data_IF_116190199771
#
_entry.id   IF_116190199771
#
_cell.length_a   1.000
_cell.length_b   1.000
_cell.length_c   1.000
_cell.angle_alpha   90.00
_cell.angle_beta   90.00
_cell.angle_gamma   90.00
#
_symmetry.space_group_name_H-M   'P 1'
#
loop_
_entity.id
_entity.type
_entity.pdbx_description
1 polymer ?
#
# COMPACT_ATOMS: atom_id res chain seq x y z
N UNK A 1 -9.28 92.76 8.74
CA UNK A 1 -10.24 92.90 10.32
C UNK A 1 -11.33 91.92 10.56
N UNK A 2 -11.74 91.93 11.50
CA UNK A 2 -12.44 91.14 12.37
C UNK A 2 -12.73 89.83 12.40
N UNK A 3 -12.73 89.29 13.46
CA UNK A 3 -12.30 88.17 13.89
C UNK A 3 -13.78 87.64 14.44
N UNK A 4 -14.39 86.83 13.95
CA UNK A 4 -15.27 86.22 14.96
C UNK A 4 -15.16 84.96 15.33
N UNK A 5 -15.80 85.40 16.48
CA UNK A 5 -15.75 83.81 17.67
C UNK A 5 -17.01 83.12 17.78
N UNK A 6 -16.50 81.75 17.06
CA UNK A 6 -18.24 81.10 17.24
C UNK A 6 -18.12 80.20 18.46
N UNK A 7 -18.78 80.37 19.51
CA UNK A 7 -18.62 79.39 20.95
C UNK A 7 -19.21 78.17 20.23
N UNK A 8 -18.63 77.17 20.75
CA UNK A 8 -19.43 75.66 20.59
C UNK A 8 -19.79 75.19 22.04
N UNK A 9 -21.50 74.81 22.13
CA UNK A 9 -22.11 73.94 23.57
C UNK A 9 -21.54 73.37 23.52
N UNK A 10 -20.90 72.60 24.80
CA UNK A 10 -20.44 71.34 25.24
C UNK A 10 -21.53 70.19 25.70
N UNK A 11 -22.02 69.04 24.82
CA UNK A 11 -22.61 68.27 25.16
C UNK A 11 -22.17 67.00 25.59
N UNK A 12 -23.29 66.84 27.08
CA UNK A 12 -22.26 65.82 28.10
C UNK A 12 -22.99 64.49 27.33
N UNK A 13 -22.44 63.71 26.94
CA UNK A 13 -22.94 62.43 26.35
C UNK A 13 -22.82 60.77 27.47
N UNK A 14 -23.58 60.89 28.01
CA UNK A 14 -24.01 59.42 29.06
C UNK A 14 -23.37 58.12 28.43
N UNK A 15 -22.47 58.04 28.54
CA UNK A 15 -22.24 56.25 27.70
C UNK A 15 -22.92 55.52 29.14
N UNK A 16 -23.59 54.52 28.40
CA UNK A 16 -24.42 53.51 28.80
C UNK A 16 -23.58 52.10 28.42
N UNK A 17 -22.95 51.64 29.40
CA UNK A 17 -22.32 50.71 29.30
C UNK A 17 -23.07 49.45 29.37
N UNK A 18 -23.11 48.49 28.27
CA UNK A 18 -23.88 47.52 27.91
C UNK A 18 -23.33 46.43 27.78
N UNK A 19 -22.74 45.87 28.94
CA UNK A 19 -22.21 44.63 28.93
C UNK A 19 -22.37 43.80 28.22
N UNK A 20 -21.61 43.65 26.83
CA UNK A 20 -21.86 42.59 26.36
C UNK A 20 -21.24 41.02 27.09
N UNK A 21 -21.94 39.78 27.43
CA UNK A 21 -21.76 38.73 28.13
C UNK A 21 -20.41 38.00 27.00
N UNK A 22 -19.55 37.97 26.54
CA UNK A 22 -18.52 36.96 26.27
C UNK A 22 -19.10 35.60 26.32
N UNK A 23 -20.20 34.94 25.65
CA UNK A 23 -19.99 33.51 26.03
C UNK A 23 -18.63 32.90 25.26
N UNK A 24 -17.78 32.37 26.12
CA UNK A 24 -16.64 31.47 26.11
C UNK A 24 -17.07 30.02 25.37
N UNK A 25 -17.00 30.70 24.08
CA UNK A 25 -17.67 29.09 23.36
C UNK A 25 -16.26 27.79 24.07
N UNK A 26 -16.72 27.23 24.29
CA UNK A 26 -15.87 26.03 24.73
C UNK A 26 -15.55 25.43 24.05
N UNK A 27 -14.28 25.39 23.73
CA UNK A 27 -13.41 24.38 22.70
C UNK A 27 -13.50 23.12 23.42
N UNK A 28 -13.94 22.51 22.60
CA UNK A 28 -14.29 21.02 23.17
C UNK A 28 -12.66 20.17 22.33
N UNK A 29 -11.31 20.21 23.16
CA UNK A 29 -10.56 19.91 23.02
C UNK A 29 -10.72 17.90 22.60
N UNK A 30 -11.24 18.36 21.89
CA UNK A 30 -11.23 16.65 21.22
C UNK A 30 -9.68 15.98 21.08
N UNK A 31 -9.13 14.99 21.63
CA UNK A 31 -7.83 14.63 21.22
C UNK A 31 -7.65 14.13 20.00
N UNK A 32 -6.90 14.71 19.13
CA UNK A 32 -6.10 14.59 17.45
C UNK A 32 -6.14 13.34 17.23
N UNK A 33 -7.40 12.24 16.52
CA UNK A 33 -7.20 10.97 16.39
C UNK A 33 -5.97 10.57 15.32
N UNK A 34 -5.62 9.44 15.55
CA UNK A 34 -4.30 8.86 15.39
C UNK A 34 -3.95 7.68 15.13
N UNK A 35 -3.20 6.71 14.60
CA UNK A 35 -3.00 5.22 14.44
C UNK A 35 -0.80 5.37 14.07
N UNK A 36 -0.66 4.58 14.95
CA UNK A 36 1.01 4.21 14.19
C UNK A 36 1.56 3.05 13.84
N UNK A 37 1.74 2.92 12.75
CA UNK A 37 2.16 1.73 11.86
C UNK A 37 4.17 1.74 11.49
N UNK A 38 3.98 0.63 11.06
CA UNK A 38 5.36 0.79 10.23
C UNK A 38 5.33 1.23 8.71
N UNK A 39 6.51 0.91 8.00
CA UNK A 39 6.56 0.86 6.64
C UNK A 39 6.36 -0.54 6.17
N UNK A 40 5.54 -1.03 4.98
CA UNK A 40 4.99 -1.71 4.51
C UNK A 40 3.62 -2.48 5.24
N UNK A 41 3.02 -1.47 6.23
CA UNK A 41 1.94 -2.09 7.12
C UNK A 41 0.80 -1.38 6.42
N UNK A 42 -0.12 -1.54 7.19
CA UNK A 42 -1.75 -0.91 6.59
C UNK A 42 -2.68 -0.74 7.62
N UNK A 43 -2.88 0.73 8.33
CA UNK A 43 -4.11 1.16 8.90
C UNK A 43 -5.08 1.11 8.30
N UNK A 44 -6.23 1.08 9.28
CA UNK A 44 -7.44 1.00 9.00
C UNK A 44 -8.29 2.07 10.16
N UNK A 45 -9.60 2.72 9.54
CA UNK A 45 -10.59 3.33 10.31
C UNK A 45 -11.82 3.26 10.01
N UNK A 46 -12.52 2.21 10.73
CA UNK A 46 -13.63 1.54 10.83
C UNK A 46 -14.65 2.88 10.95
N UNK A 47 -15.85 2.58 10.32
CA UNK A 47 -17.39 3.33 10.86
C UNK A 47 -17.98 4.28 9.63
N UNK A 48 -18.81 3.87 8.84
CA UNK A 48 -19.53 4.30 7.66
C UNK A 48 -18.62 5.27 6.83
N UNK A 49 -17.91 4.86 6.57
CA UNK A 49 -16.69 5.58 5.74
C UNK A 49 -17.27 5.04 4.03
N UNK A 50 -17.57 7.12 3.69
CA UNK A 50 -17.57 6.05 1.86
C UNK A 50 -15.92 6.43 1.01
N UNK A 51 -15.64 7.37 1.23
CA UNK A 51 -14.24 8.05 0.85
C UNK A 51 -12.99 7.93 1.55
N UNK A 52 -11.64 7.54 1.28
CA UNK A 52 -10.71 7.56 1.93
C UNK A 52 -9.45 8.22 1.37
N UNK A 53 -8.70 8.95 2.00
CA UNK A 53 -7.40 9.67 1.23
C UNK A 53 -6.42 10.32 2.01
N UNK A 54 -5.51 9.72 1.18
CA UNK A 54 -3.78 9.36 1.37
C UNK A 54 -2.83 9.90 0.44
N UNK A 55 -1.49 10.76 0.84
CA UNK A 55 -0.85 11.26 -0.01
C UNK A 55 -0.97 11.48 -1.54
N UNK A 56 -2.15 12.60 -1.82
CA UNK A 56 -3.02 13.29 -2.45
C UNK A 56 -3.69 12.16 -3.26
N UNK A 57 -4.06 11.03 -2.91
CA UNK A 57 -4.65 10.01 -3.38
C UNK A 57 -5.91 9.62 -2.92
N UNK A 58 -7.10 9.19 -3.38
CA UNK A 58 -8.25 8.88 -2.90
C UNK A 58 -8.80 7.70 -3.70
N UNK A 59 -9.62 7.22 -2.72
CA UNK A 59 -10.18 6.01 -2.94
C UNK A 59 -11.68 5.75 -2.11
N UNK A 60 -12.51 4.22 -2.79
CA UNK A 60 -13.93 4.15 -2.04
C UNK A 60 -13.02 3.25 -0.49
N UNK A 61 -14.09 3.19 0.55
CA UNK A 61 -14.11 2.72 1.22
C UNK A 61 -14.66 1.11 1.11
N UNK A 62 -13.78 0.14 1.86
CA UNK A 62 -14.39 -1.00 1.58
C UNK A 62 -15.24 -1.58 2.83
N UNK A 63 -16.93 -2.05 2.50
CA UNK A 63 -17.56 -2.19 3.50
C UNK A 63 -17.65 -0.79 4.72
N UNK A 64 -17.64 0.07 4.35
CA UNK A 64 -17.54 1.36 5.58
C UNK A 64 -16.03 1.33 6.33
N UNK A 65 -15.26 0.83 5.99
CA UNK A 65 -13.72 1.19 6.16
C UNK A 65 -12.93 1.64 5.59
N UNK A 66 -12.18 2.52 5.99
CA UNK A 66 -10.88 3.10 5.19
C UNK A 66 -9.65 2.37 5.43
N UNK A 67 -8.90 1.50 4.47
CA UNK A 67 -7.81 1.51 4.59
C UNK A 67 -6.42 1.98 4.05
N UNK A 68 -5.53 2.30 5.17
CA UNK A 68 -4.32 3.36 4.53
C UNK A 68 -3.10 2.32 4.55
N UNK A 69 -2.65 1.86 3.10
CA UNK A 69 -1.46 1.35 2.81
C UNK A 69 0.01 2.10 2.76
N UNK A 70 1.00 2.02 3.76
CA UNK A 70 1.71 2.41 3.83
C UNK A 70 2.95 2.14 3.16
N UNK A 71 3.20 2.29 1.76
CA UNK A 71 4.62 2.05 1.65
C UNK A 71 5.97 1.30 2.17
N UNK A 72 6.73 0.48 1.58
CA UNK A 72 7.95 0.36 2.50
C UNK A 72 8.97 0.53 2.29
N UNK A 73 9.09 2.14 1.44
CA UNK A 73 9.80 3.29 1.35
C UNK A 73 9.74 4.41 1.64
N UNK A 74 7.98 4.29 1.77
CA UNK A 74 7.82 6.12 2.79
C UNK A 74 8.66 6.30 3.54
N UNK A 75 9.15 7.65 3.83
CA UNK A 75 9.84 8.16 4.70
C UNK A 75 8.83 8.04 5.86
N UNK A 76 9.81 7.70 6.99
CA UNK A 76 9.10 7.55 9.09
C UNK A 76 8.36 9.69 8.81
N UNK A 77 7.54 9.26 9.77
CA UNK A 77 7.20 10.64 9.69
C UNK A 77 5.21 11.08 9.94
N UNK A 78 5.14 11.97 10.46
CA UNK A 78 3.25 12.40 10.03
C UNK A 78 3.18 12.63 9.31
N UNK A 79 1.80 12.36 8.78
CA UNK A 79 1.16 12.25 7.63
C UNK A 79 -0.74 12.64 7.67
N UNK A 80 -0.70 13.08 6.90
CA UNK A 80 -2.78 13.74 7.42
C UNK A 80 -3.35 12.31 6.30
N UNK A 81 -4.34 11.86 7.09
CA UNK A 81 -5.45 10.79 6.21
C UNK A 81 -6.15 10.92 6.68
N UNK A 82 -7.38 11.06 5.36
CA UNK A 82 -8.58 11.86 5.66
C UNK A 82 -9.74 10.76 5.62
N UNK A 83 -11.01 10.68 6.24
CA UNK A 83 -12.27 9.97 5.54
C UNK A 83 -13.26 10.80 5.20
N UNK A 84 -14.05 10.91 4.37
CA UNK A 84 -16.08 11.10 4.48
C UNK A 84 -16.50 10.06 5.23
N UNK A 85 -17.68 10.32 5.51
CA UNK A 85 -18.37 9.71 6.14
C UNK A 85 -19.48 9.31 5.16
N UNK A 86 -20.50 8.76 5.47
CA UNK A 86 -21.94 7.98 4.78
C UNK A 86 -22.79 9.59 5.14
N UNK A 87 -23.03 10.36 5.96
CA UNK A 87 -23.34 11.17 6.55
C UNK A 87 -22.58 12.73 5.93
N UNK A 88 -21.60 12.44 4.81
CA UNK A 88 -20.83 13.61 4.09
C UNK A 88 -19.80 14.34 4.68
N UNK A 89 -19.72 14.15 6.64
CA UNK A 89 -18.64 14.66 7.05
C UNK A 89 -17.10 14.31 6.84
N UNK A 90 -16.40 15.10 6.82
CA UNK A 90 -15.43 15.06 6.63
C UNK A 90 -14.37 14.77 7.70
N UNK A 91 -13.52 13.99 7.91
CA UNK A 91 -12.58 13.88 9.34
C UNK A 91 -10.89 13.95 8.77
N UNK A 92 -10.01 13.80 9.52
CA UNK A 92 -8.99 14.12 9.57
C UNK A 92 -8.37 13.33 10.61
N UNK A 93 -7.00 12.62 10.53
CA UNK A 93 -6.21 12.31 11.55
C UNK A 93 -5.00 11.93 11.25
N UNK A 94 -4.04 11.91 12.01
CA UNK A 94 -2.67 11.50 11.65
C UNK A 94 -2.34 10.26 11.70
N UNK A 95 -1.70 9.53 10.71
CA UNK A 95 -0.77 8.31 10.91
C UNK A 95 0.70 8.71 11.03
N UNK A 96 1.14 8.06 12.18
CA UNK A 96 2.24 7.94 12.58
C UNK A 96 3.35 6.94 11.65
N UNK A 97 4.47 7.41 10.43
CA UNK A 97 4.66 6.11 10.19
C UNK A 97 6.03 5.48 10.59
N UNK A 98 6.33 4.40 11.46
CA UNK A 98 7.46 4.81 11.70
C UNK A 98 8.90 3.72 11.14
N UNK A 99 10.05 4.39 11.11
CA UNK A 99 10.93 3.27 9.91
C UNK A 99 10.69 1.54 10.67
N UNK A 100 10.68 0.88 9.43
CA UNK A 100 11.41 -0.72 9.84
C UNK A 100 12.36 -0.60 9.34
N UNK A 101 13.51 -1.54 10.32
CA UNK A 101 14.44 -2.28 10.20
C UNK A 101 14.58 -3.17 9.11
N UNK A 102 15.29 -3.15 8.17
CA UNK A 102 15.40 -4.29 7.32
C UNK A 102 16.33 -5.08 7.87
N UNK A 103 16.29 -6.73 7.50
CA UNK A 103 16.98 -7.60 7.62
C UNK A 103 17.93 -7.48 6.86
N UNK A 104 19.09 -8.10 6.44
CA UNK A 104 20.03 -8.27 5.68
C UNK A 104 20.17 -9.27 4.97
N UNK A 105 20.14 -9.62 3.90
CA UNK A 105 20.23 -10.71 2.81
C UNK A 105 21.48 -10.86 1.54
N UNK A 106 22.39 -11.51 2.52
CA UNK A 106 23.70 -11.14 1.40
C UNK A 106 23.80 -12.74 0.80
N UNK A 107 23.15 -12.45 -0.13
CA UNK A 107 23.18 -13.20 -1.79
C UNK A 107 24.75 -13.91 -2.13
N UNK A 108 25.52 -14.11 -1.98
CA UNK A 108 27.15 -14.42 -2.44
C UNK A 108 26.62 -15.92 -3.81
N UNK A 109 27.69 -15.74 -4.25
CA UNK A 109 27.92 -16.81 -5.65
C UNK A 109 26.99 -16.99 -6.38
N UNK A 110 25.86 -15.88 -6.33
CA UNK A 110 24.83 -15.38 -7.50
C UNK A 110 24.92 -16.34 -8.81
N UNK A 111 23.98 -17.56 -8.95
CA UNK A 111 24.58 -18.47 -10.24
C UNK A 111 24.18 -17.64 -11.74
N UNK A 112 23.26 -16.73 -11.57
CA UNK A 112 23.23 -15.91 -13.07
C UNK A 112 23.81 -14.88 -13.19
N UNK A 113 24.82 -14.95 -13.53
CA UNK A 113 25.76 -13.92 -14.05
C UNK A 113 25.25 -12.43 -14.48
N UNK A 114 24.07 -12.39 -15.75
CA UNK A 114 23.45 -11.46 -16.51
C UNK A 114 22.41 -10.88 -15.25
N UNK A 115 22.11 -11.16 -14.02
CA UNK A 115 21.13 -10.41 -13.19
C UNK A 115 22.00 -9.83 -12.26
N UNK A 116 23.53 -9.98 -12.41
CA UNK A 116 24.68 -9.55 -11.51
C UNK A 116 25.02 -8.13 -12.02
N UNK A 117 26.00 -8.60 -13.35
CA UNK A 117 26.50 -7.54 -14.22
C UNK A 117 25.33 -7.02 -15.43
N UNK A 118 24.36 -6.68 -15.53
CA UNK A 118 23.23 -6.55 -16.65
C UNK A 118 23.71 -5.30 -17.68
N UNK A 119 23.68 -6.45 -18.61
CA UNK A 119 23.64 -5.85 -20.32
C UNK A 119 22.89 -4.47 -20.28
N UNK A 120 23.56 -3.47 -21.48
CA UNK A 120 22.76 -2.48 -22.14
C UNK A 120 21.12 -2.79 -22.44
N UNK A 121 21.23 -3.94 -23.00
CA UNK A 121 20.53 -4.57 -23.89
C UNK A 121 19.25 -4.94 -22.44
N UNK A 122 19.41 -5.45 -21.32
CA UNK A 122 18.89 -6.30 -20.47
C UNK A 122 18.00 -4.83 -19.55
N UNK A 123 19.22 -4.04 -19.65
CA UNK A 123 18.81 -3.08 -18.66
C UNK A 123 17.67 -1.82 -20.11
N UNK A 124 17.79 -1.90 -21.02
CA UNK A 124 17.04 -1.16 -22.03
C UNK A 124 15.09 -2.64 -21.92
N UNK A 125 15.07 -3.64 -21.71
CA UNK A 125 14.30 -4.81 -21.88
C UNK A 125 13.79 -4.52 -20.23
N UNK A 126 14.31 -4.22 -19.01
CA UNK A 126 13.34 -3.69 -18.35
C UNK A 126 13.38 -2.86 -17.50
N UNK A 127 13.25 -2.01 -18.23
CA UNK A 127 13.01 -0.46 -18.65
C UNK A 127 11.46 -0.66 -19.19
N UNK A 128 11.84 -1.13 -20.80
CA UNK A 128 10.11 -1.31 -20.87
C UNK A 128 9.25 -1.97 -20.52
N UNK A 129 9.41 -3.32 -19.67
CA UNK A 129 8.95 -4.36 -18.86
C UNK A 129 7.77 -3.70 -17.87
N UNK A 130 9.14 -2.37 -17.29
CA UNK A 130 8.66 -1.72 -16.01
C UNK A 130 7.88 -0.48 -16.60
N UNK A 131 8.01 0.14 -17.84
CA UNK A 131 6.87 0.80 -18.16
C UNK A 131 5.56 0.40 -18.69
N UNK A 132 5.46 -1.37 -19.00
CA UNK A 132 4.11 -2.06 -19.03
C UNK A 132 3.21 -2.17 -17.45
N UNK A 133 4.67 -1.97 -16.24
CA UNK A 133 4.18 -2.54 -14.89
C UNK A 133 3.77 -1.60 -14.21
N UNK A 134 4.19 -0.22 -14.19
CA UNK A 134 4.84 0.84 -13.19
C UNK A 134 2.78 1.60 -13.83
N UNK A 135 2.06 1.49 -14.52
CA UNK A 135 0.44 2.04 -14.45
C UNK A 135 -0.36 0.68 -14.13
N UNK A 136 0.26 -0.48 -14.21
CA UNK A 136 -0.62 -1.84 -14.11
C UNK A 136 -0.46 -1.48 -12.00
N UNK A 137 0.02 -1.72 -11.18
CA UNK A 137 0.33 -1.68 -9.96
C UNK A 137 -0.04 -0.13 -9.24
N UNK A 138 -0.69 0.43 -10.04
CA UNK A 138 -1.44 2.13 -9.38
C UNK A 138 -2.88 1.63 -9.99
N UNK A 139 -3.31 0.50 -11.02
CA UNK A 139 -4.20 0.45 -11.65
C UNK A 139 -5.51 0.37 -10.37
N UNK A 140 -6.60 0.82 -10.82
CA UNK A 140 -8.15 0.96 -9.86
C UNK A 140 -9.01 0.49 -10.43
N UNK A 141 -9.86 -0.35 -10.35
CA UNK A 141 -10.83 -1.46 -10.91
C UNK A 141 -11.91 -0.63 -9.29
N UNK A 142 -13.81 -1.37 -10.04
CA UNK A 142 -14.49 -1.22 -9.62
C UNK A 142 -14.81 -2.45 -8.82
N UNK A 143 -14.06 -3.20 -8.95
CA UNK A 143 -14.10 -4.80 -8.38
C UNK A 143 -14.03 -4.49 -6.58
N UNK A 144 -14.67 -5.59 -5.96
CA UNK A 144 -14.41 -5.29 -4.86
C UNK A 144 -13.58 -6.57 -3.93
N UNK A 145 -12.78 -5.65 -3.14
CA UNK A 145 -11.47 -6.69 -2.43
C UNK A 145 -12.84 -7.99 -1.61
N UNK A 146 -12.67 -9.17 -1.93
CA UNK A 146 -12.89 -10.28 -0.70
C UNK A 146 -12.03 -10.78 -0.19
N UNK A 147 -12.69 -12.13 1.26
CA UNK A 147 -11.32 -12.66 2.06
C UNK A 147 -10.40 -13.71 0.72
N UNK A 148 -9.22 -13.14 1.27
CA UNK A 148 -7.66 -13.85 0.83
C UNK A 148 -7.57 -14.79 1.32
N UNK A 149 -6.68 -16.01 0.84
CA UNK A 149 -6.17 -17.22 1.09
C UNK A 149 -4.52 -17.19 0.66
N UNK A 150 -4.07 -18.26 0.85
CA UNK A 150 -2.60 -18.26 0.64
C UNK A 150 -2.09 -18.73 -0.80
N UNK A 151 -1.20 -18.65 -1.31
CA UNK A 151 -0.68 -18.10 -3.05
C UNK A 151 -0.49 -19.63 -3.04
N UNK A 152 -0.27 -20.56 -2.15
CA UNK A 152 -0.05 -22.09 -2.36
C UNK A 152 -0.64 -22.91 -1.49
N UNK A 153 -0.90 -23.95 -1.94
CA UNK A 153 -1.56 -25.11 -1.72
C UNK A 153 -0.66 -25.48 -0.22
N UNK A 154 -1.63 -26.00 0.60
CA UNK A 154 -1.15 -26.82 1.84
C UNK A 154 0.44 -27.95 1.70
N UNK A 155 1.00 -28.26 2.38
CA UNK A 155 0.82 -27.62 4.12
C UNK A 155 1.50 -26.52 4.53
N UNK A 156 0.53 -25.45 5.02
CA UNK A 156 0.53 -24.49 5.71
C UNK A 156 1.55 -24.39 6.61
N UNK A 157 1.73 -25.58 7.44
CA UNK A 157 2.53 -25.28 8.36
C UNK A 157 4.26 -25.34 7.85
N UNK A 158 4.42 -24.86 6.84
CA UNK A 158 5.80 -25.44 6.32
C UNK A 158 5.95 -23.91 5.47
N UNK A 159 4.92 -22.96 5.24
CA UNK A 159 5.11 -21.90 4.90
C UNK A 159 5.37 -20.71 5.82
N UNK A 160 6.53 -19.56 5.73
CA UNK A 160 6.67 -18.18 6.34
C UNK A 160 4.97 -17.75 6.69
N UNK A 161 4.45 -17.98 8.25
CA UNK A 161 4.00 -16.97 9.28
C UNK A 161 4.14 -15.91 9.25
N UNK A 162 3.60 -14.89 9.35
CA UNK A 162 3.84 -13.45 9.52
C UNK A 162 4.81 -12.66 8.23
N UNK A 163 6.12 -12.10 8.44
CA UNK A 163 6.61 -11.06 7.94
C UNK A 163 7.16 -11.82 6.21
N UNK A 164 7.67 -12.88 6.52
CA UNK A 164 8.85 -13.49 6.47
C UNK A 164 9.88 -12.97 5.98
N UNK A 165 10.26 -12.97 4.63
CA UNK A 165 11.36 -12.22 4.21
C UNK A 165 11.12 -10.47 2.99
N UNK A 166 9.97 -10.28 3.21
CA UNK A 166 9.26 -8.61 2.88
C UNK A 166 9.86 -7.96 3.27
N UNK A 167 10.91 -6.96 2.54
CA UNK A 167 10.92 -6.03 2.55
C UNK A 167 12.99 -6.20 3.48
N UNK A 168 13.30 -7.26 3.27
CA UNK A 168 14.67 -7.67 3.60
C UNK A 168 15.69 -6.31 2.63
N UNK A 169 17.06 -6.10 3.03
CA UNK A 169 17.89 -5.33 2.47
C UNK A 169 18.65 -6.30 1.54
N UNK A 170 18.81 -6.19 0.27
CA UNK A 170 19.58 -7.24 -0.32
C UNK A 170 20.88 -6.67 -0.82
N UNK A 171 22.00 -7.70 -0.71
CA UNK A 171 23.03 -7.80 -1.72
C UNK A 171 23.58 -8.56 -2.69
N UNK A 172 23.80 -8.51 -3.60
CA UNK A 172 23.99 -9.43 -4.84
C UNK A 172 25.50 -9.59 -4.96
N UNK A 173 26.56 -10.35 -4.64
CA UNK A 173 28.03 -10.44 -5.10
C UNK A 173 28.52 -9.14 -4.49
N UNK A 174 28.02 -8.59 -3.06
CA UNK A 174 28.53 -7.27 -2.53
C UNK A 174 27.66 -6.22 -2.97
N UNK A 175 27.42 -6.17 -4.29
CA UNK A 175 26.48 -5.18 -4.73
C UNK A 175 24.97 -4.51 -4.53
N UNK A 176 24.44 -3.45 -3.45
CA UNK A 176 23.51 -3.36 -3.14
C UNK A 176 22.12 -3.23 -4.23
N UNK A 177 21.06 -3.99 -3.86
CA UNK A 177 19.77 -4.28 -4.65
C UNK A 177 18.87 -3.31 -3.94
N UNK A 178 17.83 -3.65 -4.55
CA UNK A 178 16.41 -2.97 -3.94
C UNK A 178 15.70 -3.91 -2.89
N UNK A 179 15.42 -2.98 -2.12
CA UNK A 179 14.59 -4.19 -0.63
C UNK A 179 14.15 -5.52 -1.73
N UNK A 180 13.81 -6.43 -0.99
CA UNK A 180 12.36 -7.20 -0.99
C UNK A 180 11.21 -6.79 -1.07
N UNK A 181 10.74 -6.91 -2.28
CA UNK A 181 9.08 -6.24 -2.40
C UNK A 181 7.90 -7.43 -2.11
N UNK A 182 8.18 -8.53 -1.79
CA UNK A 182 7.11 -9.68 -1.48
C UNK A 182 7.36 -10.16 -0.16
N UNK A 183 6.56 -11.67 -0.35
CA UNK A 183 7.19 -12.41 0.30
C UNK A 183 8.19 -13.93 -0.61
N UNK A 184 8.72 -14.52 -0.02
CA UNK A 184 9.10 -15.40 -0.94
C UNK A 184 8.72 -17.09 -0.20
N UNK A 185 7.95 -17.79 -1.08
CA UNK A 185 7.52 -19.24 -0.57
C UNK A 185 8.24 -20.13 -1.00
N UNK A 186 9.02 -21.13 -0.21
CA UNK A 186 10.06 -21.90 -0.77
C UNK A 186 9.21 -23.73 -0.92
N UNK A 187 8.98 -23.34 -2.14
CA UNK A 187 8.38 -24.29 -2.88
C UNK A 187 9.09 -24.99 -3.96
N UNK A 188 9.29 -26.39 -4.31
CA UNK A 188 9.42 -27.18 -5.56
C UNK A 188 9.22 -26.80 -6.76
N UNK A 189 9.74 -26.55 -7.84
CA UNK A 189 8.99 -26.70 -9.45
C UNK A 189 8.35 -27.29 -9.79
N UNK A 190 7.22 -26.62 -9.90
CA UNK A 190 5.58 -27.38 -10.37
C UNK A 190 4.67 -27.37 -9.20
N UNK A 191 4.96 -26.76 -8.40
CA UNK A 191 4.28 -26.54 -7.18
C UNK A 191 3.01 -25.93 -7.42
N UNK A 192 1.81 -26.02 -7.53
CA UNK A 192 0.59 -25.33 -8.17
C UNK A 192 0.88 -24.06 -7.16
N UNK A 193 0.34 -22.82 -8.15
CA UNK A 193 0.55 -21.20 -7.96
C UNK A 193 -1.39 -20.89 -8.22
N UNK A 194 -1.77 -20.34 -7.06
CA UNK A 194 -3.00 -20.05 -7.07
C UNK A 194 -3.45 -18.56 -6.31
N UNK A 195 -4.50 -18.52 -7.21
CA UNK A 195 -4.98 -17.05 -7.10
C UNK A 195 -4.78 -16.58 -5.58
N UNK A 196 -5.07 -15.71 -4.94
CA UNK A 196 -5.22 -15.43 -3.14
C UNK A 196 -6.63 -15.60 -3.26
N UNK A 197 -7.52 -14.53 -4.52
CA UNK A 197 -8.94 -13.83 -4.09
C UNK A 197 -9.52 -13.42 -5.41
N UNK A 198 -10.87 -13.59 -5.71
CA UNK A 198 -11.19 -13.34 -6.75
C UNK A 198 -10.54 -12.28 -7.53
N UNK A 199 -10.45 -12.11 -8.84
CA UNK A 199 -9.97 -10.93 -9.61
C UNK A 199 -9.77 -11.46 -11.23
N UNK A 200 -9.16 -9.87 -11.87
CA UNK A 200 -9.09 -10.06 -13.14
C UNK A 200 -7.61 -9.74 -13.45
N UNK A 201 -7.00 -10.85 -14.25
CA UNK A 201 -5.81 -10.72 -14.38
C UNK A 201 -5.32 -9.28 -15.04
N UNK A 202 -4.04 -8.72 -14.82
CA UNK A 202 -3.95 -7.64 -15.64
C UNK A 202 -2.60 -7.89 -16.39
N UNK A 203 -1.97 -8.65 -16.19
CA UNK A 203 -0.71 -9.21 -17.04
C UNK A 203 -0.44 -10.73 -16.68
N UNK A 204 -0.16 -11.34 -17.76
CA UNK A 204 0.75 -12.21 -17.66
C UNK A 204 1.75 -13.15 -18.48
N UNK A 205 2.72 -12.79 -18.41
CA UNK A 205 4.13 -12.15 -19.32
C UNK A 205 5.50 -13.10 -18.66
N UNK A 206 6.58 -13.17 -19.69
CA UNK A 206 7.96 -13.57 -19.57
C UNK A 206 8.01 -12.10 -19.32
N UNK A 207 8.77 -11.72 -17.99
CA UNK A 207 9.61 -10.59 -17.25
C UNK A 207 11.57 -10.83 -17.26
N UNK A 208 12.26 -10.18 -17.52
CA UNK A 208 13.38 -9.77 -17.25
C UNK A 208 14.07 -9.94 -15.95
N UNK A 209 13.21 -9.57 -14.79
CA UNK A 209 13.70 -9.61 -13.54
C UNK A 209 12.67 -10.98 -12.67
N UNK A 210 11.59 -10.99 -13.07
CA UNK A 210 10.29 -11.37 -12.30
C UNK A 210 10.21 -12.76 -13.24
N UNK A 211 10.69 -13.18 -14.06
CA UNK A 211 10.27 -14.20 -14.96
C UNK A 211 9.49 -14.41 -15.01
N UNK A 212 8.28 -15.64 -15.52
CA UNK A 212 7.26 -15.96 -15.65
C UNK A 212 6.37 -15.44 -14.65
N UNK A 213 5.90 -14.41 -14.86
CA UNK A 213 4.98 -13.47 -13.91
C UNK A 213 3.46 -13.60 -14.20
N UNK A 214 2.45 -13.31 -12.93
CA UNK A 214 1.25 -13.29 -13.31
C UNK A 214 0.82 -11.56 -12.02
N UNK A 215 0.33 -10.90 -12.38
CA UNK A 215 -0.86 -9.74 -11.86
C UNK A 215 -2.19 -9.68 -12.20
N UNK A 216 -2.25 -9.96 -10.72
CA UNK A 216 -4.03 -9.69 -10.57
C UNK A 216 -4.57 -9.14 -9.86
N UNK A 217 -5.40 -7.78 -10.62
CA UNK A 217 -6.71 -6.92 -9.67
C UNK A 217 -8.13 -7.68 -8.82
N UNK A 218 -7.58 -6.98 -7.79
CA UNK A 218 -8.37 -7.72 -6.72
C UNK A 218 -9.18 -6.67 -6.40
N UNK A 219 -9.38 -5.95 -7.08
CA UNK A 219 -10.07 -4.64 -6.98
C UNK A 219 -10.67 -3.43 -5.79
N UNK A 220 -10.39 -2.32 -5.99
CA UNK A 220 -9.79 -1.24 -4.72
C UNK A 220 -8.49 -0.93 -4.62
N UNK A 221 -8.10 -1.15 -6.08
CA UNK A 221 -6.63 -0.60 -6.30
C UNK A 221 -5.59 -1.89 -5.30
N UNK A 222 -5.98 -3.03 -5.28
CA UNK A 222 -5.35 -4.16 -4.59
C UNK A 222 -4.85 -4.78 -5.80
N UNK A 223 -3.68 -5.04 -5.67
CA UNK A 223 -3.25 -6.46 -7.02
C UNK A 223 -2.00 -7.19 -6.39
N UNK A 224 -2.14 -8.13 -6.51
CA UNK A 224 -1.46 -9.54 -6.34
C UNK A 224 -0.13 -9.65 -7.67
N UNK A 225 1.10 -10.56 -7.28
CA UNK A 225 2.22 -10.48 -8.31
C UNK A 225 2.41 -11.93 -7.58
N UNK A 226 2.87 -12.63 -8.52
CA UNK A 226 3.23 -13.63 -8.33
C UNK A 226 4.49 -14.12 -9.65
N UNK A 227 5.30 -14.43 -8.99
CA UNK A 227 7.20 -14.46 -9.81
C UNK A 227 7.43 -15.73 -9.82
N UNK A 228 8.86 -15.36 -10.70
CA UNK A 228 9.39 -16.67 -11.02
C UNK A 228 8.85 -17.79 -10.87
N UNK A 229 7.23 -17.86 -11.79
CA UNK A 229 6.48 -19.07 -12.77
C UNK A 229 7.74 -20.03 -13.41
N UNK A 230 7.36 -21.50 -13.41
CA UNK A 230 7.79 -22.23 -14.58
C UNK A 230 7.07 -21.86 -15.92
N UNK A 231 5.40 -21.84 -15.15
CA UNK A 231 4.58 -21.48 -15.80
C UNK A 231 3.31 -20.82 -15.62
N UNK A 232 2.65 -20.45 -16.43
CA UNK A 232 1.32 -19.24 -16.08
C UNK A 232 0.12 -19.82 -16.55
N UNK A 233 -1.08 -20.72 -16.26
CA UNK A 233 -2.57 -21.16 -17.49
C UNK A 233 -3.44 -19.97 -17.72
N UNK A 234 -2.93 -18.64 -17.24
CA UNK A 234 -3.93 -17.84 -17.67
C UNK A 234 -3.34 -16.95 -18.81
N UNK A 235 -4.44 -15.86 -18.71
CA UNK A 235 -3.79 -14.77 -20.12
C UNK A 235 -4.64 -13.20 -19.41
N UNK A 236 -4.28 -12.44 -19.71
CA UNK A 236 -4.64 -10.91 -19.80
C UNK A 236 -5.86 -10.91 -19.95
N UNK A 237 -7.15 -9.89 -19.12
CA UNK A 237 -8.32 -9.47 -18.96
C UNK A 237 -9.30 -10.79 -18.88
N UNK A 238 -8.55 -12.60 -18.03
CA UNK A 238 -9.34 -12.80 -17.76
C UNK A 238 -9.31 -13.21 -16.51
N UNK A 239 -11.03 -13.72 -15.69
CA UNK A 239 -11.53 -13.75 -14.54
C UNK A 239 -11.12 -14.90 -13.62
N UNK A 240 -10.69 -14.84 -12.46
CA UNK A 240 -9.90 -15.94 -11.90
C UNK A 240 -10.95 -15.87 -10.61
N UNK A 241 -11.17 -17.03 -9.65
CA UNK A 241 -11.74 -16.98 -8.50
C UNK A 241 -10.72 -17.86 -7.73
N UNK A 242 -11.09 -17.40 -6.17
CA UNK A 242 -10.21 -17.80 -4.98
C UNK A 242 -9.57 -19.15 -5.06
N UNK A 243 -8.44 -19.07 -4.81
CA UNK A 243 -7.81 -20.48 -4.73
C UNK A 243 -7.88 -21.32 -6.34
N UNK A 244 -8.24 -20.31 -7.30
CA UNK A 244 -8.21 -20.77 -9.25
C UNK A 244 -6.64 -21.51 -8.89
N UNK A 245 -5.89 -22.52 -9.78
CA UNK A 245 -4.78 -22.43 -10.14
C UNK A 245 -4.62 -21.58 -11.94
N UNK A 246 -3.47 -20.81 -11.21
CA UNK A 246 -3.10 -19.68 -12.21
C UNK A 246 -1.64 -20.26 -13.01
N UNK A 247 -0.97 -21.34 -12.30
CA UNK A 247 0.63 -21.35 -12.97
C UNK A 247 0.92 -22.53 -12.15
N UNK A 248 2.01 -22.31 -12.05
CA UNK A 248 3.52 -23.83 -11.10
C UNK A 248 4.51 -22.51 -11.01
N UNK A 249 4.75 -22.92 -9.66
CA UNK A 249 5.99 -22.74 -9.11
C UNK A 249 7.34 -23.27 -10.41
N UNK A 250 8.32 -21.79 -9.91
CA UNK A 250 9.64 -22.16 -11.16
C UNK A 250 10.68 -21.43 -10.10
N UNK A 251 11.77 -21.39 -11.00
CA UNK A 251 13.24 -20.95 -10.62
C UNK A 251 13.15 -19.44 -12.40
N UNK A 252 12.51 -18.98 -12.61
CA UNK A 252 12.74 -18.22 -13.55
C UNK A 252 13.30 -16.49 -13.66
N UNK A 253 13.70 -16.39 -14.23
CA UNK A 253 14.26 -14.56 -13.81
C UNK A 253 15.36 -14.38 -12.91
N UNK A 254 15.61 -13.58 -11.81
CA UNK A 254 16.53 -13.10 -11.03
C UNK A 254 16.28 -14.11 -9.49
N UNK A 255 16.60 -15.57 -9.69
CA UNK A 255 16.15 -16.49 -8.05
C UNK A 255 17.61 -17.00 -7.80
N UNK A 256 17.66 -17.28 -6.80
CA UNK A 256 18.86 -18.22 -6.29
C UNK A 256 18.75 -19.49 -6.66
N UNK A 257 17.39 -20.15 -6.76
CA UNK A 257 16.74 -21.03 -6.56
C UNK A 257 15.25 -21.29 -6.65
N UNK A 258 14.41 -22.50 -6.66
CA UNK A 258 13.21 -22.60 -6.45
C UNK A 258 11.99 -22.38 -5.40
N UNK A 259 11.60 -21.53 -5.94
CA UNK A 259 10.35 -20.47 -5.23
C UNK A 259 9.31 -19.67 -5.61
N UNK A 260 8.30 -19.55 -4.99
CA UNK A 260 7.15 -18.82 -5.54
C UNK A 260 7.74 -17.20 -4.64
N UNK A 261 7.67 -16.14 -5.57
CA UNK A 261 8.06 -14.99 -4.92
C UNK A 261 6.67 -14.06 -4.77
N UNK A 262 5.90 -13.82 -3.66
CA UNK A 262 4.58 -12.96 -3.66
C UNK A 262 4.74 -11.71 -3.57
N UNK A 263 4.19 -10.91 -4.17
CA UNK A 263 4.07 -9.37 -3.78
C UNK A 263 2.89 -8.89 -3.79
N UNK A 264 2.55 -7.83 -3.00
CA UNK A 264 1.09 -7.11 -2.80
C UNK A 264 1.23 -5.43 -3.00
N UNK A 265 0.40 -5.08 -3.69
CA UNK A 265 0.26 -3.42 -4.10
C UNK A 265 -1.25 -3.27 -3.98
N UNK A 266 -1.03 -1.80 -2.87
CA UNK A 266 -2.80 -1.91 -2.65
C UNK A 266 -2.26 0.22 -2.55
N UNK A 267 -3.14 0.48 -3.93
CA UNK A 267 -3.35 1.77 -4.42
C UNK A 267 -1.53 2.12 -5.08
N UNK A 268 -0.84 1.15 -5.25
CA UNK A 268 0.70 1.67 -5.67
C UNK A 268 1.45 1.50 -4.49
N UNK A 269 1.06 1.20 -3.08
CA UNK A 269 2.02 1.37 -2.07
C UNK A 269 2.21 -0.72 -2.32
N UNK A 270 3.52 -0.75 -2.21
CA UNK A 270 4.32 -1.99 -1.59
C UNK A 270 3.90 -2.28 -0.07
N UNK A 271 3.15 -3.14 -0.07
CA UNK A 271 2.64 -3.73 1.42
C UNK A 271 3.10 -4.73 1.95
N UNK A 272 3.26 -5.50 3.21
CA UNK A 272 3.54 -6.87 3.71
C UNK A 272 2.52 -7.75 3.12
N UNK A 273 2.62 -8.86 2.47
CA UNK A 273 1.63 -10.08 1.74
C UNK A 273 0.97 -10.27 2.96
N UNK A 274 1.46 -10.44 3.79
CA UNK A 274 0.40 -11.24 5.12
C UNK A 274 -0.46 -10.51 5.96
N UNK A 275 -0.79 -9.03 5.49
CA UNK A 275 -1.89 -8.27 5.73
C UNK A 275 -3.30 -8.80 5.04
N UNK A 276 -2.95 -9.96 3.86
CA UNK A 276 -3.98 -10.47 3.16
C UNK A 276 -4.53 -11.58 4.11
N UNK A 277 -4.11 -11.93 4.63
CA UNK A 277 -4.02 -13.48 5.74
C UNK A 277 -4.21 -12.76 7.21
N UNK A 278 -4.45 -11.92 7.35
CA UNK A 278 -4.40 -11.99 9.28
C UNK A 278 -6.52 -11.18 9.03
N UNK A 279 -6.99 -11.10 10.33
CA UNK A 279 -8.53 -10.57 10.32
C UNK A 279 -8.18 -8.68 10.06
N UNK A 280 -8.45 -8.43 9.83
CA UNK A 280 -9.06 -7.07 9.39
C UNK A 280 -9.01 -6.16 10.54
N UNK A 281 -9.58 -6.52 11.73
CA UNK A 281 -9.92 -6.11 13.06
C UNK A 281 -8.09 -6.50 14.01
N UNK A 282 -7.79 -7.27 13.56
CA UNK A 282 -6.07 -7.19 14.32
C UNK A 282 -5.00 -5.98 13.62
N UNK A 283 -5.84 -4.99 12.42
CA UNK A 283 -4.56 -4.63 11.78
C UNK A 283 -5.30 -2.85 12.91
N UNK A 284 -4.38 -2.05 12.74
CA UNK A 284 -4.07 -0.84 13.94
C UNK A 284 -5.03 0.11 13.16
N UNK A 285 -5.95 0.30 14.51
CA UNK A 285 -6.72 1.35 14.21
C UNK A 285 -6.73 2.58 14.25
N UNK A 286 -7.09 3.77 13.36
CA UNK A 286 -7.34 5.05 13.88
C UNK A 286 -8.02 5.18 15.15
N UNK A 287 -7.62 6.12 16.30
CA UNK A 287 -8.42 6.31 17.74
C UNK A 287 -8.35 7.89 17.68
#
# INVERSE_FOLDING_TARGET
>A
MNKLLFTIPMVFFLSLASGQAQTKKASSTTTPKSVSVAQGEVARWAGNCLRCSFEKRAWSAVNGTCYYPVDMDMKPGHYTISRRTTGGKLETATINVAEKACVQEDITNFPKKEYVNVSPQNQARAAKEAAVVNPLIRYQSSLRPAVFDLPVGKPANSLPKGEGNFGACRTINGQPRDRHTGQDYPVGVGTPVLSVGNGRVLLAANQFYSGNAVYIDHGNGLISEYFHLKSYSVKPNQTVTKGQKIGFAGETGRVTGPHLHFGVRWHGACINPGFLLIDPADMQEVK
#
